data_IF_733669766023
#
_entry.id   IF_733669766023
#
_cell.length_a   1.000
_cell.length_b   1.000
_cell.length_c   1.000
_cell.angle_alpha   90.00
_cell.angle_beta   90.00
_cell.angle_gamma   90.00
#
_symmetry.space_group_name_H-M   'P 1'
#
loop_
_entity.id
_entity.type
_entity.pdbx_description
1 polymer ?
#
# COMPACT_ATOMS: atom_id res chain seq x y z
N UNK A 1 2.31 15.39 -31.68
CA UNK A 1 0.83 15.52 -31.02
C UNK A 1 0.39 13.97 -30.04
N UNK A 2 0.73 14.07 -28.78
CA UNK A 2 0.77 13.08 -27.97
C UNK A 2 0.10 14.00 -26.47
N UNK A 3 -1.32 14.21 -26.42
CA UNK A 3 -1.74 14.27 -25.02
C UNK A 3 -1.83 13.94 -23.78
N UNK A 4 -1.38 13.94 -23.05
CA UNK A 4 -1.59 12.52 -21.99
C UNK A 4 -2.38 13.48 -20.64
N UNK A 5 -3.27 13.30 -20.48
CA UNK A 5 -4.15 13.54 -19.40
C UNK A 5 -4.22 13.13 -18.25
N UNK A 6 -3.86 13.97 -17.42
CA UNK A 6 -4.06 13.45 -16.10
C UNK A 6 -5.68 12.94 -15.87
N UNK A 7 -5.71 12.39 -14.36
CA UNK A 7 -4.91 11.23 -13.33
C UNK A 7 -6.12 10.34 -13.04
N UNK A 8 -5.31 8.86 -12.88
CA UNK A 8 -6.21 8.07 -12.19
C UNK A 8 -5.70 7.44 -10.52
N UNK A 9 -6.31 7.96 -9.40
CA UNK A 9 -6.15 7.59 -8.25
C UNK A 9 -5.52 6.11 -8.44
N UNK A 10 -4.56 6.45 -7.65
CA UNK A 10 -3.97 5.06 -6.58
C UNK A 10 -3.28 5.32 -5.15
N UNK A 11 -4.32 5.95 -4.42
CA UNK A 11 -4.02 6.51 -3.32
C UNK A 11 -3.62 5.75 -2.25
N UNK A 12 -1.90 5.13 -1.59
CA UNK A 12 -1.22 4.43 -0.55
C UNK A 12 -1.87 5.19 0.81
N UNK A 13 -2.94 4.63 1.58
CA UNK A 13 -3.67 5.58 3.10
C UNK A 13 -2.27 5.20 3.83
N UNK A 14 -1.85 6.24 3.91
CA UNK A 14 -0.33 6.21 5.04
C UNK A 14 -1.43 6.72 6.33
N UNK A 15 -1.32 6.12 7.45
CA UNK A 15 -1.95 6.51 8.48
C UNK A 15 -0.57 6.71 9.60
N UNK A 16 -0.56 8.38 9.58
CA UNK A 16 0.16 9.08 10.04
C UNK A 16 -0.41 9.28 11.31
N UNK A 17 0.51 9.32 12.36
CA UNK A 17 0.42 9.75 14.02
C UNK A 17 0.71 10.87 14.22
N UNK A 18 -0.30 11.34 14.63
CA UNK A 18 -0.27 13.10 14.77
C UNK A 18 1.16 13.54 15.43
N UNK A 19 1.92 13.99 14.94
CA UNK A 19 3.54 14.70 15.38
C UNK A 19 4.13 15.56 14.21
N UNK A 20 4.27 16.96 15.04
CA UNK A 20 5.26 17.97 14.20
C UNK A 20 6.59 17.30 13.90
N UNK A 21 7.20 17.53 12.86
CA UNK A 21 7.87 17.22 12.01
C UNK A 21 8.42 17.37 10.74
N UNK A 22 9.28 18.19 9.89
CA UNK A 22 9.22 18.16 8.59
C UNK A 22 10.11 16.81 8.04
N UNK A 23 8.97 16.26 7.08
CA UNK A 23 9.78 15.11 6.33
C UNK A 23 10.91 15.31 5.80
N UNK A 24 12.01 14.69 6.94
CA UNK A 24 13.43 15.08 7.05
C UNK A 24 14.36 14.15 5.66
N UNK A 25 13.95 14.28 4.29
CA UNK A 25 14.64 14.11 3.46
C UNK A 25 13.87 14.86 2.00
N UNK A 26 12.45 15.63 1.97
CA UNK A 26 11.92 16.44 0.63
C UNK A 26 11.03 15.30 -0.23
N UNK A 27 11.48 14.42 -0.32
CA UNK A 27 11.20 13.39 -1.26
C UNK A 27 9.63 13.18 -1.33
N UNK A 28 8.34 13.49 -0.26
CA UNK A 28 7.38 13.20 -0.30
C UNK A 28 6.91 14.62 0.34
N UNK A 29 5.97 14.92 -0.17
CA UNK A 29 4.76 15.89 0.49
C UNK A 29 3.47 15.57 0.73
N UNK A 30 3.08 15.83 1.82
CA UNK A 30 1.62 15.47 2.40
C UNK A 30 1.06 16.72 2.85
N UNK A 31 -0.52 16.73 1.97
CA UNK A 31 -1.46 17.35 1.68
C UNK A 31 -2.60 17.22 2.55
N UNK A 32 -3.60 17.81 2.70
CA UNK A 32 -5.01 17.31 3.54
C UNK A 32 -5.48 16.46 1.77
N UNK A 33 -6.38 15.73 2.06
CA UNK A 33 -6.96 14.91 1.49
C UNK A 33 -8.51 15.78 1.28
N UNK A 34 -8.91 16.67 0.30
CA UNK A 34 -9.75 17.32 -0.16
C UNK A 34 -11.51 17.08 0.39
N UNK A 35 -11.27 15.69 0.10
CA UNK A 35 -12.68 14.58 0.23
C UNK A 35 -12.42 14.46 2.13
N UNK A 36 -11.81 15.01 2.89
CA UNK A 36 -12.30 14.26 4.35
C UNK A 36 -11.41 14.66 5.29
N UNK A 37 -11.43 15.54 6.28
CA UNK A 37 -10.69 16.08 7.16
C UNK A 37 -9.50 15.60 7.78
N UNK A 38 -9.23 14.22 7.56
CA UNK A 38 -8.12 13.70 8.48
C UNK A 38 -7.35 12.76 7.57
N UNK A 39 -7.68 12.79 6.28
CA UNK A 39 -6.62 11.74 5.27
C UNK A 39 -5.90 12.95 5.24
N UNK A 40 -4.07 12.53 4.48
CA UNK A 40 -3.12 12.90 4.16
C UNK A 40 -2.95 12.16 2.94
N UNK A 41 -2.68 13.05 1.64
CA UNK A 41 -2.44 12.39 0.41
C UNK A 41 -1.22 12.83 0.48
N UNK A 42 -0.10 11.61 0.45
CA UNK A 42 1.38 11.24 -0.06
C UNK A 42 1.81 11.62 -1.10
N UNK A 43 2.36 12.65 -2.24
CA UNK A 43 2.61 13.05 -2.93
C UNK A 43 4.52 12.59 -3.64
N UNK A 44 5.04 12.11 -4.52
CA UNK A 44 6.39 12.27 -4.35
C UNK A 44 6.58 14.03 -5.28
N UNK A 45 7.82 14.02 -4.22
CA UNK A 45 8.47 15.56 -5.02
C UNK A 45 9.20 14.71 -6.44
N UNK A 46 9.67 15.62 -7.01
CA UNK A 46 10.21 15.81 -8.83
C UNK A 46 11.76 15.18 -7.88
N UNK A 47 12.08 15.13 -6.89
CA UNK A 47 13.41 14.26 -6.37
C UNK A 47 12.95 13.26 -5.61
N UNK A 48 11.93 12.95 -5.51
CA UNK A 48 11.77 12.12 -4.96
C UNK A 48 11.61 10.65 -5.87
N UNK A 49 10.64 11.10 -6.80
CA UNK A 49 10.48 10.44 -7.93
C UNK A 49 11.92 9.39 -8.68
N UNK A 50 12.65 10.77 -8.89
CA UNK A 50 13.94 10.19 -9.10
C UNK A 50 14.88 9.54 -8.73
N UNK A 51 14.83 9.42 -6.97
CA UNK A 51 15.37 8.61 -6.11
C UNK A 51 14.25 7.13 -6.76
N UNK A 52 12.65 7.58 -6.81
CA UNK A 52 12.26 5.61 -6.78
C UNK A 52 12.71 5.31 -8.18
N UNK A 53 12.73 5.89 -9.30
CA UNK A 53 12.81 5.23 -10.22
C UNK A 53 14.72 4.75 -10.19
N UNK A 54 15.48 4.93 -10.05
CA UNK A 54 16.85 4.18 -9.49
C UNK A 54 16.56 3.22 -8.62
N UNK A 55 15.88 3.29 -7.61
CA UNK A 55 15.03 2.20 -6.54
C UNK A 55 14.67 1.01 -7.44
N UNK A 56 13.85 1.51 -8.48
CA UNK A 56 12.94 1.13 -9.75
C UNK A 56 13.45 -0.14 -10.17
N UNK A 57 14.93 0.47 -11.22
CA UNK A 57 15.85 -0.07 -11.70
C UNK A 57 16.94 -0.90 -10.69
N UNK A 58 17.25 -0.73 -9.57
CA UNK A 58 17.63 -1.92 -8.79
C UNK A 58 17.09 -3.19 -8.39
N UNK A 59 15.58 -2.47 -8.14
CA UNK A 59 14.16 -4.03 -8.09
C UNK A 59 14.31 -4.76 -9.41
N UNK A 60 14.32 -3.67 -10.41
CA UNK A 60 13.83 -4.80 -11.69
C UNK A 60 15.44 -5.74 -12.04
N UNK A 61 16.29 -5.13 -11.69
CA UNK A 61 17.02 -6.19 -12.04
C UNK A 61 17.38 -7.47 -11.19
N UNK A 62 16.99 -6.84 -9.96
CA UNK A 62 16.66 -8.29 -8.56
C UNK A 62 15.70 -8.80 -8.80
N UNK A 63 14.58 -8.62 -9.33
CA UNK A 63 13.54 -9.18 -10.12
C UNK A 63 14.50 -10.42 -11.19
N UNK A 64 14.65 -9.84 -11.78
CA UNK A 64 15.46 -10.61 -13.45
C UNK A 64 16.51 -11.38 -12.57
N UNK A 65 17.06 -11.25 -11.50
CA UNK A 65 17.96 -11.99 -10.81
C UNK A 65 17.07 -13.30 -10.52
N UNK A 66 16.47 -12.99 -9.19
CA UNK A 66 15.60 -13.81 -9.06
C UNK A 66 14.81 -15.02 -9.76
N UNK A 67 14.22 -14.36 -10.62
CA UNK A 67 13.20 -15.17 -11.66
C UNK A 67 14.07 -16.07 -12.28
N UNK A 68 15.76 -16.26 -12.72
CA UNK A 68 16.18 -16.55 -13.24
C UNK A 68 16.20 -17.65 -13.27
N UNK A 69 15.96 -18.29 -12.09
CA UNK A 69 16.08 -19.88 -11.30
C UNK A 69 15.23 -20.97 -11.97
N UNK A 70 14.20 -20.02 -12.43
CA UNK A 70 13.16 -20.93 -13.03
C UNK A 70 12.51 -20.85 -14.18
N UNK A 71 11.93 -21.86 -15.30
CA UNK A 71 11.48 -21.92 -16.48
C UNK A 71 10.87 -20.84 -16.99
N UNK A 72 10.34 -20.83 -18.28
CA UNK A 72 9.45 -19.80 -18.52
C UNK A 72 8.02 -19.97 -18.28
N UNK A 73 7.78 -21.27 -18.28
CA UNK A 73 6.60 -22.15 -17.48
C UNK A 73 6.48 -22.21 -16.16
N UNK A 74 7.53 -21.54 -15.34
CA UNK A 74 7.79 -22.02 -13.91
C UNK A 74 6.77 -20.75 -13.22
N UNK A 75 7.54 -19.89 -13.83
CA UNK A 75 7.58 -17.84 -13.52
C UNK A 75 6.09 -18.03 -14.24
N UNK A 76 5.65 -18.35 -15.27
CA UNK A 76 3.95 -18.19 -15.50
C UNK A 76 3.38 -18.58 -14.39
N UNK A 77 3.76 -19.84 -14.10
CA UNK A 77 3.05 -20.52 -13.46
C UNK A 77 2.59 -19.88 -11.54
N UNK A 78 4.36 -19.99 -10.86
CA UNK A 78 4.12 -18.51 -10.06
C UNK A 78 3.48 -17.14 -10.21
N UNK A 79 3.46 -16.92 -10.87
CA UNK A 79 2.97 -15.33 -11.44
C UNK A 79 1.15 -15.80 -11.22
N UNK A 80 0.70 -17.25 -11.73
CA UNK A 80 -0.68 -17.01 -11.46
C UNK A 80 -0.84 -17.61 -10.11
N UNK A 81 0.00 -18.29 -9.16
CA UNK A 81 -0.25 -18.75 -7.72
C UNK A 81 -0.80 -17.39 -7.42
N UNK A 82 0.52 -16.46 -7.13
CA UNK A 82 0.52 -15.51 -6.48
C UNK A 82 -0.68 -14.80 -6.66
N UNK A 83 -1.30 -14.04 -8.08
CA UNK A 83 -1.76 -13.59 -8.04
C UNK A 83 -3.53 -14.06 -7.36
N UNK A 84 -3.57 -15.56 -7.23
CA UNK A 84 -4.96 -16.70 -7.24
C UNK A 84 -5.11 -15.89 -5.63
N UNK A 85 -3.76 -16.52 -4.74
CA UNK A 85 -3.20 -15.82 -3.39
C UNK A 85 -4.24 -14.70 -3.03
N UNK A 86 -3.34 -13.51 -3.87
CA UNK A 86 -3.71 -12.13 -3.42
C UNK A 86 -5.20 -11.89 -3.58
N UNK A 87 -5.64 -12.76 -4.53
CA UNK A 87 -7.38 -11.98 -4.88
C UNK A 87 -7.96 -13.28 -3.76
N UNK A 88 -7.46 -14.11 -3.44
CA UNK A 88 -8.02 -14.72 -1.75
C UNK A 88 -8.27 -14.01 -0.80
N UNK A 89 -7.09 -12.89 -0.80
CA UNK A 89 -7.11 -12.39 0.81
C UNK A 89 -8.34 -11.67 1.49
N UNK A 90 -9.15 -11.03 0.63
CA UNK A 90 -10.48 -10.81 1.33
C UNK A 90 -10.91 -12.10 2.21
N UNK A 91 -11.35 -13.38 1.59
CA UNK A 91 -11.47 -14.39 2.05
C UNK A 91 -11.18 -15.48 3.44
N UNK A 92 -9.36 -14.97 3.62
CA UNK A 92 -8.66 -15.00 4.49
C UNK A 92 -8.90 -14.06 5.75
N UNK A 93 -9.11 -12.77 5.19
CA UNK A 93 -9.49 -11.55 6.06
C UNK A 93 -10.89 -12.28 6.90
N UNK A 94 -12.17 -12.27 6.27
CA UNK A 94 -13.71 -12.96 6.93
C UNK A 94 -13.01 -14.51 7.70
N UNK A 95 -12.18 -15.43 7.33
CA UNK A 95 -12.34 -16.41 8.11
C UNK A 95 -11.43 -16.34 9.16
N UNK A 96 -10.33 -15.19 9.44
CA UNK A 96 -9.77 -14.86 10.36
C UNK A 96 -10.66 -14.48 11.14
N UNK A 97 -11.37 -13.25 10.79
CA UNK A 97 -12.39 -12.41 11.83
C UNK A 97 -13.41 -13.08 12.20
N UNK A 98 -13.84 -14.28 11.47
CA UNK A 98 -15.33 -15.29 12.11
C UNK A 98 -14.61 -16.19 13.22
N UNK A 99 -13.24 -16.87 12.81
CA UNK A 99 -12.38 -17.17 13.88
C UNK A 99 -12.12 -16.64 15.31
N UNK A 100 -11.99 -14.89 15.54
CA UNK A 100 -11.81 -14.50 16.55
C UNK A 100 -13.21 -14.14 16.87
N UNK A 101 -14.26 -14.12 16.20
CA UNK A 101 -15.99 -14.17 16.45
C UNK A 101 -16.23 -15.06 17.15
N UNK A 102 -15.91 -16.29 17.08
CA UNK A 102 -16.41 -17.78 17.17
C UNK A 102 -15.39 -17.85 18.77
N UNK A 103 -13.95 -17.49 18.78
CA UNK A 103 -13.68 -17.79 20.03
C UNK A 103 -13.11 -17.13 20.44
N UNK A 104 -12.66 -15.42 20.78
CA UNK A 104 -12.01 -14.52 21.35
C UNK A 104 -12.92 -13.40 20.83
N UNK A 105 -13.84 -13.28 21.33
CA UNK A 105 -15.21 -11.85 20.45
C UNK A 105 -14.71 -10.79 21.59
N UNK A 106 -13.73 -10.80 22.63
CA UNK A 106 -13.29 -9.81 23.89
C UNK A 106 -12.49 -9.27 22.45
N UNK A 107 -11.10 -9.60 21.71
CA UNK A 107 -10.23 -9.61 20.85
C UNK A 107 -11.07 -8.68 19.87
N UNK A 108 -11.74 -8.56 19.25
CA UNK A 108 -12.17 -7.38 18.37
C UNK A 108 -12.78 -6.42 18.79
N UNK A 109 -12.98 -5.80 20.09
CA UNK A 109 -13.32 -4.72 20.66
C UNK A 109 -12.49 -3.29 20.73
N UNK A 110 -11.15 -3.70 20.51
CA UNK A 110 -10.40 -2.51 20.69
C UNK A 110 -10.65 -1.37 19.42
N UNK A 111 -11.41 -1.39 18.83
CA UNK A 111 -12.08 -0.33 18.06
C UNK A 111 -12.99 -0.01 18.81
N UNK A 112 -13.25 0.70 19.29
CA UNK A 112 -14.58 1.20 20.07
C UNK A 112 -14.71 2.55 19.75
N UNK A 113 -15.83 3.63 19.15
CA UNK A 113 -16.11 4.64 18.36
C UNK A 113 -15.13 5.49 19.47
N UNK A 114 -14.09 6.67 19.06
CA UNK A 114 -13.06 7.32 20.36
C UNK A 114 -14.59 8.79 20.07
N UNK A 115 -14.64 8.94 21.94
CA UNK A 115 -15.54 9.54 22.09
C UNK A 115 -15.83 10.82 20.93
N UNK A 116 -16.85 11.18 21.37
CA UNK A 116 -17.49 12.38 21.05
C UNK A 116 -17.84 13.68 22.23
N UNK A 117 -16.53 14.12 22.70
CA UNK A 117 -16.62 15.30 23.52
C UNK A 117 -15.61 15.74 23.60
N UNK A 118 -15.48 17.31 22.93
CA UNK A 118 -16.91 18.10 23.65
C UNK A 118 -16.30 19.62 22.98
#
# INVERSE_FOLDING_TARGET
MFSISRPRSSGIAVRTVQGRGHAQCGFIELALDPQGGRARIATLTPSGSAIHDQIREAAMESERAFMSALAAAERKLLLNLLRRLHESLPAVEAATRDHFTQHHPHALQRRGPKDSES
#
